data_IF_924294962119
#
_entry.id   IF_924294962119
#
_cell.length_a   1.000
_cell.length_b   1.000
_cell.length_c   1.000
_cell.angle_alpha   90.00
_cell.angle_beta   90.00
_cell.angle_gamma   90.00
#
_symmetry.space_group_name_H-M   'P 1'
#
loop_
_entity.id
_entity.type
_entity.pdbx_description
1 polymer ?
#
# COMPACT_ATOMS: atom_id res chain seq x y z
N UNK A 1 3.40 -14.32 20.38
CA UNK A 1 3.15 -13.27 20.63
C UNK A 1 2.90 -12.66 18.62
N UNK A 2 2.00 -11.57 18.67
CA UNK A 2 1.95 -10.75 17.22
C UNK A 2 3.12 -10.03 17.07
N UNK A 3 3.49 -9.29 18.04
CA UNK A 3 4.59 -8.43 17.90
C UNK A 3 5.91 -9.43 17.45
N UNK A 4 6.47 -10.34 18.16
CA UNK A 4 7.31 -11.37 17.59
C UNK A 4 7.15 -12.29 16.58
N UNK A 5 5.79 -12.36 16.29
CA UNK A 5 5.54 -12.94 14.77
C UNK A 5 6.06 -11.87 13.32
N UNK A 6 5.26 -10.70 13.73
CA UNK A 6 5.74 -9.75 12.67
C UNK A 6 7.30 -9.45 12.89
N UNK A 7 7.91 -9.67 13.83
CA UNK A 7 9.57 -9.51 13.89
C UNK A 7 10.28 -10.58 13.19
N UNK A 8 9.80 -11.84 13.58
CA UNK A 8 10.44 -12.65 12.62
C UNK A 8 9.74 -13.11 10.97
N UNK A 9 8.85 -12.66 10.65
CA UNK A 9 8.65 -12.49 9.56
C UNK A 9 9.01 -11.51 8.80
N UNK A 10 9.36 -10.20 9.31
CA UNK A 10 10.17 -9.00 8.60
C UNK A 10 11.71 -9.52 8.34
N UNK A 11 12.33 -10.35 9.37
CA UNK A 11 13.23 -10.45 9.81
C UNK A 11 13.48 -11.54 8.52
N UNK A 12 12.18 -12.59 8.51
CA UNK A 12 12.45 -13.61 7.40
C UNK A 12 12.61 -13.29 5.83
N UNK A 13 11.85 -12.49 5.78
CA UNK A 13 11.58 -11.37 4.33
C UNK A 13 13.15 -10.90 3.88
N UNK A 14 13.67 -9.79 4.72
CA UNK A 14 15.30 -9.88 4.50
C UNK A 14 16.04 -10.75 4.10
N UNK A 15 15.77 -11.87 5.24
CA UNK A 15 16.84 -12.63 4.87
C UNK A 15 17.27 -13.39 4.15
N UNK A 16 15.85 -13.68 2.73
CA UNK A 16 15.36 -14.20 1.77
C UNK A 16 15.06 -13.97 0.74
N UNK A 17 14.68 -12.71 0.91
CA UNK A 17 13.87 -11.86 -0.41
C UNK A 17 15.42 -11.80 -1.49
N UNK A 18 14.41 -12.12 -2.59
CA UNK A 18 15.19 -12.02 -3.99
C UNK A 18 15.28 -10.54 -4.25
N UNK A 19 16.54 -10.05 -4.81
CA UNK A 19 17.09 -8.61 -5.51
C UNK A 19 15.26 -7.90 -5.87
N UNK A 20 15.12 -9.01 -7.34
CA UNK A 20 14.14 -8.01 -7.99
C UNK A 20 12.43 -8.36 -6.67
N UNK A 21 12.02 -8.90 -6.18
CA UNK A 21 11.59 -8.06 -4.60
C UNK A 21 11.87 -6.90 -3.78
N UNK A 22 12.98 -6.44 -3.65
CA UNK A 22 13.62 -5.62 -3.28
C UNK A 22 13.46 -4.28 -4.16
N UNK A 23 14.07 -4.71 -5.47
CA UNK A 23 13.85 -3.52 -6.21
C UNK A 23 12.43 -3.48 -6.77
N UNK A 24 11.21 -4.06 -6.74
CA UNK A 24 10.51 -3.30 -6.80
C UNK A 24 9.71 -2.50 -5.72
N UNK A 25 10.01 -2.84 -4.34
CA UNK A 25 9.79 -1.86 -3.59
C UNK A 25 10.26 -0.48 -3.74
N UNK A 26 11.53 -0.57 -3.99
CA UNK A 26 11.87 0.48 -4.26
C UNK A 26 11.58 1.48 -5.40
N UNK A 27 11.18 0.96 -6.69
CA UNK A 27 10.38 1.45 -7.69
C UNK A 27 9.37 1.86 -7.13
N UNK A 28 8.45 1.29 -6.83
CA UNK A 28 6.96 1.93 -6.15
C UNK A 28 7.13 3.28 -5.15
N UNK A 29 8.48 2.86 -4.73
CA UNK A 29 8.79 4.03 -3.92
C UNK A 29 9.10 5.59 -4.36
N UNK A 30 10.12 5.00 -6.06
CA UNK A 30 10.10 6.17 -6.60
C UNK A 30 8.92 6.66 -7.43
N UNK A 31 8.24 6.14 -7.54
CA UNK A 31 7.07 6.31 -8.71
C UNK A 31 6.05 7.06 -7.55
N UNK A 32 5.62 7.13 -6.32
CA UNK A 32 5.49 7.52 -5.50
C UNK A 32 6.01 9.06 -5.15
N UNK A 33 7.15 9.50 -5.30
CA UNK A 33 7.79 10.68 -4.95
C UNK A 33 7.39 11.54 -6.41
N UNK A 34 7.10 10.93 -7.14
CA UNK A 34 6.69 11.80 -8.85
C UNK A 34 5.61 12.68 -8.29
N UNK A 35 4.65 12.05 -7.88
CA UNK A 35 3.22 12.06 -7.81
C UNK A 35 3.12 13.04 -6.43
N UNK A 36 3.81 13.62 -6.03
CA UNK A 36 4.18 14.19 -4.59
C UNK A 36 3.08 15.70 -4.68
N UNK A 37 3.85 16.47 -5.68
CA UNK A 37 3.18 17.65 -5.99
C UNK A 37 1.73 17.93 -7.27
N UNK A 38 1.39 16.47 -7.32
CA UNK A 38 0.21 16.01 -8.08
C UNK A 38 -0.84 16.38 -7.59
N UNK A 39 -1.66 17.11 -7.38
CA UNK A 39 -2.92 16.48 -6.51
C UNK A 39 -3.92 15.10 -7.18
N UNK A 40 -4.41 14.65 -6.36
CA UNK A 40 -5.91 13.63 -6.59
C UNK A 40 -5.02 12.34 -5.85
N UNK A 41 -5.96 11.35 -6.23
CA UNK A 41 -5.47 9.85 -5.30
C UNK A 41 -4.99 8.67 -6.26
N UNK A 42 -4.76 8.03 -5.20
CA UNK A 42 -3.99 6.63 -6.56
C UNK A 42 -5.29 5.55 -6.10
N UNK A 43 -5.51 5.09 -7.74
CA UNK A 43 -5.79 3.76 -7.72
C UNK A 43 -5.41 2.92 -8.25
N UNK A 44 -5.48 1.62 -7.50
CA UNK A 44 -5.40 0.23 -8.17
C UNK A 44 -6.35 -0.80 -8.38
N UNK A 45 -5.59 -1.26 -9.38
CA UNK A 45 -6.40 -2.51 -9.66
C UNK A 45 -5.72 -3.95 -9.60
N UNK A 46 -6.85 -4.40 -9.48
CA UNK A 46 -5.86 -6.11 -9.45
C UNK A 46 -5.13 -5.94 -8.33
N UNK A 47 -6.07 -5.90 -7.06
CA UNK A 47 -4.95 -5.23 -5.56
C UNK A 47 -4.63 -7.12 -4.71
N UNK A 48 -5.50 -7.98 -5.71
CA UNK A 48 -5.06 -9.26 -4.64
C UNK A 48 -5.05 -9.67 -3.36
N UNK A 49 -3.46 -9.60 -2.76
CA UNK A 49 -3.64 -9.77 -1.46
C UNK A 49 -3.03 -8.08 -0.71
N UNK A 50 -3.13 -7.36 -1.51
CA UNK A 50 -2.63 -5.84 -1.17
C UNK A 50 -1.33 -5.78 -0.75
N UNK A 51 -0.65 -6.14 -0.74
CA UNK A 51 0.87 -6.14 -0.92
C UNK A 51 1.55 -4.61 -1.36
N UNK A 52 0.91 -4.74 -2.55
CA UNK A 52 1.27 -2.72 -3.24
C UNK A 52 0.70 -2.24 -3.07
N UNK A 53 -0.91 -2.08 -2.61
CA UNK A 53 -1.91 -1.50 -1.82
C UNK A 53 -1.17 -0.95 -0.46
N UNK A 54 -0.65 -1.85 0.58
CA UNK A 54 -0.25 -1.51 1.63
C UNK A 54 0.95 -0.68 1.66
N UNK A 55 2.11 -1.28 0.37
CA UNK A 55 2.91 -0.23 0.37
C UNK A 55 3.02 1.05 0.00
N UNK A 56 1.67 0.83 -0.86
CA UNK A 56 2.09 2.58 -1.11
C UNK A 56 0.71 3.47 0.25
N UNK A 57 0.23 2.84 1.24
CA UNK A 57 -0.16 3.51 1.93
C UNK A 57 1.11 3.53 3.16
N UNK A 58 2.16 2.87 3.04
CA UNK A 58 2.90 2.84 3.95
C UNK A 58 3.85 4.31 3.28
N UNK A 59 3.91 4.68 2.12
CA UNK A 59 4.75 5.41 1.26
C UNK A 59 3.85 6.97 1.61
N UNK A 60 2.68 7.26 1.80
CA UNK A 60 1.88 8.33 2.01
C UNK A 60 2.26 8.85 3.33
N UNK A 61 2.23 7.71 4.71
CA UNK A 61 2.64 7.92 6.02
C UNK A 61 4.00 8.42 5.60
N UNK A 62 5.02 7.82 5.24
CA UNK A 62 6.49 8.56 5.23
C UNK A 62 6.91 9.82 4.49
N UNK A 63 5.98 10.24 3.24
CA UNK A 63 6.44 11.09 2.64
C UNK A 63 5.07 12.24 2.32
N UNK A 64 4.02 12.09 2.87
CA UNK A 64 2.91 13.27 2.63
C UNK A 64 1.90 12.98 4.41
N UNK A 65 0.88 12.98 4.50
CA UNK A 65 0.39 12.39 5.71
C UNK A 65 -1.65 11.54 4.92
N UNK A 66 -2.08 10.95 6.04
CA UNK A 66 -3.45 10.07 6.00
C UNK A 66 -4.28 11.35 5.15
N UNK A 67 -4.57 12.48 5.23
CA UNK A 67 -5.15 13.48 4.55
C UNK A 67 -4.80 13.78 2.99
N UNK A 68 -3.55 13.24 2.87
CA UNK A 68 -3.03 14.11 1.22
C UNK A 68 -3.58 13.62 0.32
N UNK A 69 -4.28 12.49 0.42
CA UNK A 69 -4.89 11.74 -1.03
C UNK A 69 -5.55 10.24 -0.34
N UNK A 70 -6.43 10.12 -1.38
CA UNK A 70 -6.91 8.32 -0.63
C UNK A 70 -6.15 7.38 -1.77
N UNK A 71 -6.25 6.52 -1.02
CA UNK A 71 -5.40 5.14 -1.69
C UNK A 71 -6.56 4.16 -2.00
N UNK A 72 -7.00 3.49 -3.17
CA UNK A 72 -8.31 3.28 -3.16
C UNK A 72 -7.75 1.78 -4.27
N UNK A 73 -8.16 0.51 -3.58
CA UNK A 73 -8.11 -0.89 -3.94
C UNK A 73 -9.23 -1.41 -4.89
N UNK A 74 -9.16 -1.95 -5.92
CA UNK A 74 -9.91 -2.56 -6.66
C UNK A 74 -9.48 -4.02 -6.89
N UNK A 75 -10.32 -4.86 -6.84
CA UNK A 75 -10.19 -6.43 -7.17
C UNK A 75 -10.98 -7.00 -7.86
N UNK A 76 -10.88 -8.24 -8.17
CA UNK A 76 -11.67 -9.15 -9.33
C UNK A 76 -13.09 -9.82 -8.54
N UNK A 77 -12.76 -9.38 -7.46
CA UNK A 77 -14.02 -10.30 -6.34
C UNK A 77 -15.09 -9.18 -6.36
N UNK A 78 -15.39 -8.06 -7.30
CA UNK A 78 -15.93 -7.25 -6.90
C UNK A 78 -16.58 -6.21 -6.19
N UNK A 79 -15.19 -6.06 -5.55
CA UNK A 79 -15.32 -5.25 -4.53
C UNK A 79 -13.73 -4.38 -4.73
N UNK A 80 -13.78 -2.99 -3.87
CA UNK A 80 -12.92 -2.25 -3.86
C UNK A 80 -13.02 -2.09 -2.33
N UNK A 81 -11.54 -1.55 -1.68
CA UNK A 81 -11.65 -0.86 -0.82
C UNK A 81 -10.61 0.36 -0.31
N UNK A 82 -11.06 1.00 0.61
CA UNK A 82 -10.06 2.51 0.47
C UNK A 82 -9.90 2.28 1.96
N UNK A 83 -8.22 2.78 2.07
CA UNK A 83 -7.98 2.59 3.81
C UNK A 83 -6.76 3.90 3.90
N UNK A 84 -6.95 4.26 5.02
CA UNK A 84 -5.81 5.39 5.27
C UNK A 84 -6.19 5.72 6.45
N UNK A 85 -7.37 6.92 5.79
CA UNK A 85 -7.60 7.70 7.16
C UNK A 85 -9.36 7.29 7.69
N UNK A 86 -9.88 7.87 8.39
CA UNK A 86 -11.16 7.35 9.32
C UNK A 86 -11.77 7.41 7.95
N UNK A 87 -11.81 8.26 7.30
CA UNK A 87 -13.64 8.46 6.25
C UNK A 87 -13.14 7.08 5.47
N UNK A 88 -11.81 6.79 4.65
CA UNK A 88 -11.61 5.57 3.97
C UNK A 88 -12.27 4.50 4.29
N UNK A 89 -12.41 4.13 5.86
CA UNK A 89 -13.01 2.87 6.13
C UNK A 89 -14.67 2.86 5.52
N UNK A 90 -15.05 3.42 5.78
CA UNK A 90 -16.45 3.13 5.24
C UNK A 90 -16.90 3.07 3.67
N UNK A 91 -15.30 3.07 2.83
CA UNK A 91 -15.79 2.53 1.60
C UNK A 91 -15.66 1.02 1.01
N UNK A 92 -15.74 0.52 1.44
CA UNK A 92 -15.28 -1.22 1.29
C UNK A 92 -16.77 -1.51 1.14
N UNK A 93 -16.97 -2.17 -0.18
CA UNK A 93 -17.97 -2.32 -0.59
C UNK A 93 -18.26 -2.79 -2.13
N UNK A 94 -19.25 -3.70 -2.66
CA UNK A 94 -19.17 -4.28 -3.62
C UNK A 94 -19.26 -3.53 -4.64
N UNK A 95 -18.38 -3.98 -5.76
CA UNK A 95 -18.83 -3.10 -7.23
C UNK A 95 -19.97 -3.53 -8.05
#
# INVERSE_FOLDING_TARGET
EFEKKVWDAENTFYLNAKSSRIAKFIYHYEMYKKILNIPGDILEFGVFKGASFSRFLSFRKILENDDSRKIIGFDDFGSFTVKGTKDDKSFAKKI
#
